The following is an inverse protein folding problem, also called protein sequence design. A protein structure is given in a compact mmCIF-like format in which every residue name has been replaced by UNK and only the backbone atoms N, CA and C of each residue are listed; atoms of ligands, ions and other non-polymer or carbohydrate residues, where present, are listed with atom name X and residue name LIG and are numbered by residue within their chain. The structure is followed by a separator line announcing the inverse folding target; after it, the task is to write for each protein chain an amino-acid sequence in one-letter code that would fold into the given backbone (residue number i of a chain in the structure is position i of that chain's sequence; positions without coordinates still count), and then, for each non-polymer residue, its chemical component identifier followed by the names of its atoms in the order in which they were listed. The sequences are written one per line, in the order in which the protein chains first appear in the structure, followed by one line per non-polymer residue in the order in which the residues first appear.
data_IF_375935229019
#
_entry.id   IF_375935229019
#
_cell.length_a   1.000
_cell.length_b   1.000
_cell.length_c   1.000
_cell.angle_alpha   90.00
_cell.angle_beta   90.00
_cell.angle_gamma   90.00
#
_symmetry.space_group_name_H-M   'P 1'
#
loop_
_entity.id
_entity.type
_entity.pdbx_description
1 polymer ?
#
# COMPACT_ATOMS: atom_id res chain seq x y z
N UNK A 1 40.89 -39.29 -5.56
CA UNK A 1 39.77 -39.81 -6.12
C UNK A 1 38.62 -39.15 -6.52
N UNK A 2 39.02 -39.41 -8.32
CA UNK A 2 38.33 -38.59 -8.91
C UNK A 2 36.64 -39.45 -8.83
N UNK A 3 35.62 -38.63 -9.63
CA UNK A 3 35.04 -38.83 -10.71
C UNK A 3 33.28 -38.06 -9.95
N UNK A 4 32.82 -36.96 -10.63
CA UNK A 4 32.70 -36.91 -11.97
C UNK A 4 31.45 -37.40 -12.65
N UNK A 5 30.91 -36.48 -13.09
CA UNK A 5 29.82 -36.10 -14.84
C UNK A 5 28.43 -35.92 -14.16
N UNK A 6 27.91 -34.42 -14.59
CA UNK A 6 26.96 -33.83 -15.28
C UNK A 6 25.78 -34.97 -15.39
N UNK A 7 25.07 -33.83 -15.52
CA UNK A 7 23.45 -34.07 -16.62
C UNK A 7 23.27 -32.80 -16.69
N UNK A 8 23.37 -32.29 -18.14
CA UNK A 8 22.67 -31.07 -18.39
C UNK A 8 21.61 -31.72 -19.29
N UNK A 9 20.54 -31.12 -18.94
CA UNK A 9 19.27 -31.55 -19.70
C UNK A 9 17.98 -30.26 -19.84
N UNK A 10 18.01 -29.92 -20.73
CA UNK A 10 16.96 -28.57 -21.46
C UNK A 10 15.87 -29.66 -21.24
N UNK A 11 14.54 -28.49 -21.33
CA UNK A 11 12.97 -28.55 -22.34
C UNK A 11 12.79 -27.22 -22.12
N UNK A 12 12.96 -26.37 -22.87
CA UNK A 12 12.35 -25.23 -23.47
C UNK A 12 10.95 -25.76 -24.31
N UNK A 13 10.28 -25.01 -24.17
CA UNK A 13 8.74 -24.37 -25.01
C UNK A 13 7.71 -25.08 -23.91
N UNK A 14 6.81 -24.34 -23.68
CA UNK A 14 5.21 -23.54 -24.51
C UNK A 14 4.66 -22.69 -24.69
N UNK A 15 4.78 -22.10 -25.50
CA UNK A 15 3.98 -20.52 -25.63
C UNK A 15 2.94 -21.36 -26.40
N UNK A 16 1.80 -21.10 -25.38
CA UNK A 16 0.36 -21.17 -25.85
C UNK A 16 -0.11 -19.95 -25.98
N UNK A 17 -0.05 -19.25 -27.55
CA UNK A 17 -1.11 -18.61 -28.01
C UNK A 17 -2.37 -18.57 -28.19
N UNK A 18 -3.07 -17.52 -27.48
CA UNK A 18 -4.27 -18.12 -27.39
C UNK A 18 -4.75 -17.05 -28.42
N UNK A 19 -5.26 -17.46 -30.02
CA UNK A 19 -6.01 -17.03 -30.74
C UNK A 19 -7.05 -15.97 -30.83
N UNK A 20 -7.67 -14.74 -30.76
CA UNK A 20 -8.60 -14.20 -30.88
C UNK A 20 -9.76 -15.06 -31.96
N UNK A 21 -10.44 -15.36 -31.63
CA UNK A 21 -11.26 -15.76 -32.94
C UNK A 21 -12.21 -14.10 -32.98
N UNK A 22 -11.86 -13.84 -34.25
CA UNK A 22 -13.07 -12.47 -34.72
C UNK A 22 -13.57 -13.59 -35.54
N UNK A 23 -15.12 -13.21 -34.98
CA UNK A 23 -16.42 -13.54 -35.56
C UNK A 23 -17.08 -12.78 -36.11
N UNK A 24 -16.94 -12.65 -37.41
CA UNK A 24 -17.49 -11.62 -38.82
C UNK A 24 -19.22 -12.25 -38.38
N UNK A 25 -19.69 -11.18 -38.61
CA UNK A 25 -20.81 -11.24 -38.54
C UNK A 25 -21.21 -10.29 -39.69
N UNK A 26 -22.41 -10.78 -40.99
CA UNK A 26 -22.45 -10.59 -41.89
C UNK A 26 -23.64 -9.47 -41.55
N UNK A 27 -24.10 -8.30 -42.56
CA UNK A 27 -24.89 -7.32 -42.81
C UNK A 27 -26.34 -8.38 -43.42
N UNK A 28 -27.54 -7.97 -42.41
CA UNK A 28 -28.61 -8.45 -43.17
C UNK A 28 -29.25 -6.36 -42.90
N UNK A 29 -28.90 -6.19 -43.83
CA UNK A 29 -30.10 -4.50 -44.69
C UNK A 29 -31.82 -4.96 -44.66
N UNK A 30 -32.59 -4.73 -43.46
CA UNK A 30 -33.62 -4.84 -44.24
C UNK A 30 -34.33 -2.89 -43.52
N UNK A 31 -34.90 -2.72 -44.89
CA UNK A 31 -35.70 -1.30 -45.21
C UNK A 31 -36.98 -1.87 -44.51
N UNK A 32 -37.57 -0.97 -43.35
CA UNK A 32 -38.59 -0.61 -43.21
C UNK A 32 -38.97 0.84 -42.68
N UNK A 33 -40.18 1.16 -43.26
CA UNK A 33 -40.49 2.82 -43.43
C UNK A 33 -40.78 3.46 -42.45
N UNK A 34 -40.62 4.53 -42.26
CA UNK A 34 -40.84 5.58 -42.04
C UNK A 34 -41.90 5.93 -39.95
N UNK A 35 -41.52 5.91 -39.58
CA UNK A 35 -42.53 6.84 -38.37
C UNK A 35 -41.86 8.36 -37.68
N UNK A 36 -42.05 9.33 -37.91
CA UNK A 36 -41.69 10.54 -37.44
C UNK A 36 -42.06 10.38 -35.77
N UNK A 37 -41.36 10.17 -35.08
CA UNK A 37 -41.05 10.30 -33.97
C UNK A 37 -40.41 11.01 -33.26
N UNK A 38 -40.15 12.50 -32.90
CA UNK A 38 -39.53 13.42 -32.26
C UNK A 38 -38.59 12.45 -30.92
N UNK A 39 -37.86 11.85 -30.80
CA UNK A 39 -36.30 11.70 -29.90
C UNK A 39 -36.53 13.32 -29.50
N UNK A 40 -36.44 13.57 -28.06
CA UNK A 40 -36.39 14.40 -27.23
C UNK A 40 -34.98 13.79 -26.60
N UNK A 41 -33.91 14.55 -27.15
CA UNK A 41 -32.55 14.14 -27.16
C UNK A 41 -32.08 14.36 -25.66
N UNK A 42 -32.62 13.39 -24.55
CA UNK A 42 -32.13 13.50 -23.25
C UNK A 42 -30.51 13.60 -23.28
N UNK A 43 -30.64 14.30 -22.88
CA UNK A 43 -29.29 15.52 -22.41
C UNK A 43 -28.55 14.26 -21.05
N UNK A 44 -27.44 13.76 -21.60
CA UNK A 44 -26.30 12.74 -20.47
C UNK A 44 -25.85 13.59 -18.95
N UNK A 45 -26.26 13.29 -18.23
CA UNK A 45 -25.68 14.21 -16.94
C UNK A 45 -23.88 14.29 -17.17
N UNK A 46 -23.96 16.03 -17.07
CA UNK A 46 -22.57 16.50 -17.27
C UNK A 46 -21.72 15.42 -16.15
N UNK A 47 -20.60 14.82 -16.78
CA UNK A 47 -19.97 14.39 -15.56
C UNK A 47 -19.18 15.74 -14.75
N UNK A 48 -19.51 15.72 -13.88
CA UNK A 48 -18.44 16.74 -13.04
C UNK A 48 -17.04 16.81 -12.90
N UNK A 49 -16.54 17.73 -13.21
CA UNK A 49 -14.79 17.52 -12.75
C UNK A 49 -14.40 16.34 -12.00
N UNK A 50 -13.46 15.52 -12.57
CA UNK A 50 -12.90 14.51 -12.02
C UNK A 50 -11.68 15.18 -10.92
N UNK A 51 -12.35 15.68 -9.81
CA UNK A 51 -11.37 16.47 -8.73
C UNK A 51 -10.06 15.20 -8.83
N UNK A 52 -8.79 15.46 -9.24
CA UNK A 52 -7.53 15.12 -9.05
C UNK A 52 -6.99 14.47 -7.45
N UNK A 53 -6.56 14.00 -7.38
CA UNK A 53 -6.12 13.51 -5.77
C UNK A 53 -5.34 15.19 -5.23
N UNK A 54 -6.83 15.59 -4.25
CA UNK A 54 -6.55 16.93 -3.62
C UNK A 54 -4.92 16.64 -2.33
N UNK A 55 -4.25 17.30 -2.95
CA UNK A 55 -3.25 17.75 -1.79
C UNK A 55 -3.89 18.62 -0.28
N UNK A 56 -3.56 17.34 0.65
CA UNK A 56 -4.09 17.36 2.46
C UNK A 56 -3.56 18.81 2.56
N UNK A 57 -4.79 19.49 3.49
CA UNK A 57 -4.33 21.07 4.13
C UNK A 57 -4.44 20.82 5.02
N UNK A 58 -5.60 19.85 5.91
CA UNK A 58 -5.57 19.40 7.40
C UNK A 58 -5.05 18.39 7.50
N UNK A 59 -5.23 17.74 9.55
CA UNK A 59 -4.79 16.43 9.84
C UNK A 59 -5.93 16.08 9.13
N UNK A 60 -5.79 14.50 9.07
CA UNK A 60 -7.09 13.58 9.35
C UNK A 60 -7.68 13.53 10.26
N UNK A 61 -8.65 13.09 10.35
CA UNK A 61 -9.59 12.33 11.64
C UNK A 61 -8.87 11.13 12.07
N UNK A 62 -9.48 10.88 13.27
CA UNK A 62 -8.30 9.93 14.10
C UNK A 62 -9.04 8.63 13.06
N UNK A 63 -8.06 7.53 12.93
CA UNK A 63 -8.28 6.58 12.24
C UNK A 63 -8.66 5.36 12.87
N UNK A 64 -9.10 4.23 12.48
CA UNK A 64 -9.47 2.90 13.56
C UNK A 64 -8.10 2.66 13.69
N UNK A 65 -7.91 2.37 14.88
CA UNK A 65 -7.03 1.63 15.97
C UNK A 65 -7.08 0.00 16.06
N UNK A 66 -5.67 -0.52 16.29
CA UNK A 66 -5.37 -1.97 16.32
C UNK A 66 -4.14 -1.81 17.52
N UNK A 67 -4.19 -2.90 18.02
CA UNK A 67 -2.88 -3.36 19.16
C UNK A 67 -1.49 -3.55 18.15
N UNK A 68 -0.44 -3.82 18.87
CA UNK A 68 0.56 -4.42 17.87
C UNK A 68 1.29 -4.30 19.15
N UNK A 69 1.97 -5.65 19.06
CA UNK A 69 3.17 -6.34 19.73
C UNK A 69 4.61 -6.15 18.71
N UNK A 70 5.89 -5.84 19.44
CA UNK A 70 6.85 -5.69 18.78
C UNK A 70 7.81 -6.26 20.17
N UNK A 71 7.98 -7.38 19.67
CA UNK A 71 8.93 -8.53 21.24
C UNK A 71 7.52 -8.34 22.23
N UNK A 72 7.92 -7.70 23.19
CA UNK A 72 7.48 -7.03 24.43
C UNK A 72 6.40 -6.23 24.76
N UNK A 73 6.50 -5.34 23.57
CA UNK A 73 6.04 -4.18 23.28
C UNK A 73 4.95 -4.24 22.80
N UNK A 74 4.02 -3.28 23.52
CA UNK A 74 2.90 -3.13 23.03
C UNK A 74 2.21 -1.63 23.06
N UNK A 75 1.66 -1.39 21.66
CA UNK A 75 1.66 -0.25 21.48
C UNK A 75 0.11 -0.36 20.75
N UNK A 76 -0.37 1.01 20.22
CA UNK A 76 -1.72 1.14 19.41
C UNK A 76 -1.51 2.16 18.35
N UNK A 77 -1.40 1.24 17.03
CA UNK A 77 -1.54 1.97 16.04
C UNK A 77 -2.82 2.58 15.23
N UNK A 78 -3.08 3.66 14.75
CA UNK A 78 -4.15 3.84 13.43
C UNK A 78 -3.73 3.46 12.01
N UNK A 79 -4.93 2.85 11.35
CA UNK A 79 -4.72 2.25 10.40
C UNK A 79 -4.79 3.11 9.12
N UNK A 80 -3.91 3.11 8.21
CA UNK A 80 -3.91 3.82 7.47
C UNK A 80 -4.03 2.83 6.48
N UNK A 81 -5.35 2.43 5.60
CA UNK A 81 -5.29 1.60 4.65
C UNK A 81 -6.19 2.11 3.30
N UNK A 82 -6.39 3.24 3.10
CA UNK A 82 -6.67 3.64 1.78
C UNK A 82 -5.67 4.50 1.04
N UNK A 83 -5.49 5.14 -0.20
CA UNK A 83 -4.53 6.18 -1.25
C UNK A 83 -4.56 7.23 -0.25
N UNK A 84 -5.67 7.87 -0.03
CA UNK A 84 -6.14 9.18 0.82
C UNK A 84 -6.11 8.96 2.41
N UNK A 85 -5.69 8.41 3.09
CA UNK A 85 -5.37 8.19 4.63
C UNK A 85 -3.99 7.98 4.21
N UNK A 86 -3.21 7.10 3.34
CA UNK A 86 -1.78 7.07 3.14
C UNK A 86 -1.05 8.04 2.93
N UNK A 87 -1.67 8.64 1.85
CA UNK A 87 -1.09 10.11 1.67
C UNK A 87 -1.23 11.13 2.60
N UNK A 88 -1.95 11.15 3.54
CA UNK A 88 -2.35 12.53 4.72
C UNK A 88 -1.23 12.13 5.54
N UNK A 89 -1.18 10.67 5.66
CA UNK A 89 -0.40 10.27 7.02
C UNK A 89 -0.40 10.87 8.42
N UNK A 90 0.69 10.92 8.95
CA UNK A 90 0.98 12.21 10.11
C UNK A 90 0.83 13.54 9.85
N UNK A 91 0.93 13.98 8.46
CA UNK A 91 0.40 15.52 8.20
C UNK A 91 -0.38 16.49 8.68
N UNK A 92 0.07 17.46 9.53
CA UNK A 92 -0.46 17.81 10.59
C UNK A 92 -0.80 18.08 11.86
N UNK A 93 -0.52 16.88 12.10
CA UNK A 93 -0.68 16.09 13.51
C UNK A 93 0.85 17.07 14.38
N UNK A 94 0.13 17.17 15.42
CA UNK A 94 1.14 17.96 16.61
C UNK A 94 1.40 17.25 17.77
N UNK A 95 0.79 16.18 18.45
CA UNK A 95 1.03 15.05 19.07
C UNK A 95 0.94 13.90 18.20
N UNK A 96 1.79 13.02 19.21
CA UNK A 96 1.72 11.56 19.19
C UNK A 96 2.01 11.16 20.69
N UNK A 97 0.86 9.88 21.24
CA UNK A 97 1.54 9.68 22.14
C UNK A 97 2.33 8.41 22.24
N UNK A 98 3.22 8.27 23.35
CA UNK A 98 4.08 7.41 23.38
C UNK A 98 3.96 5.77 23.19
N UNK A 99 3.09 5.71 23.22
CA UNK A 99 3.23 3.86 22.64
C UNK A 99 1.88 3.99 21.54
N UNK A 100 1.57 5.28 20.75
CA UNK A 100 1.28 5.32 19.77
C UNK A 100 1.74 5.30 18.66
N UNK A 101 1.15 5.29 17.22
CA UNK A 101 1.69 5.16 16.23
C UNK A 101 0.69 5.05 15.02
N UNK A 102 1.10 4.96 13.44
CA UNK A 102 0.32 4.78 12.57
C UNK A 102 1.03 4.15 11.50
N UNK A 103 0.23 2.62 11.16
CA UNK A 103 0.27 1.35 10.52
C UNK A 103 -0.37 2.32 8.76
N UNK A 104 0.76 1.89 8.16
CA UNK A 104 0.57 2.01 6.46
C UNK A 104 0.37 0.41 5.86
N UNK A 105 -0.78 0.60 5.47
CA UNK A 105 -0.64 -1.41 4.74
C UNK A 105 -0.68 -1.05 3.11
N UNK A 106 -0.28 -1.48 2.58
CA UNK A 106 -0.04 -1.39 1.26
C UNK A 106 -0.75 -2.80 0.52
N UNK A 107 -1.46 -2.50 -0.44
CA UNK A 107 -2.08 -4.09 -1.22
C UNK A 107 -0.54 -4.88 -1.97
N UNK A 108 0.52 -4.57 -2.52
CA UNK A 108 1.49 -5.20 -3.00
C UNK A 108 2.63 -5.11 -2.32
N UNK A 109 3.86 -5.54 -2.37
CA UNK A 109 5.10 -5.49 -1.52
C UNK A 109 5.60 -3.97 -2.72
N UNK A 110 6.47 -2.98 -2.29
CA UNK A 110 7.06 -2.07 -3.11
C UNK A 110 8.01 -1.56 -2.40
N UNK A 111 9.23 -0.69 -3.35
CA UNK A 111 10.09 0.36 -2.54
C UNK A 111 9.66 1.22 -1.85
N UNK A 112 9.16 1.11 -1.21
CA UNK A 112 8.60 2.72 0.28
C UNK A 112 9.25 3.34 -0.07
N UNK A 113 8.88 4.61 -0.03
CA UNK A 113 9.30 5.88 0.24
C UNK A 113 8.44 7.24 1.12
N UNK A 114 9.09 7.40 1.84
CA UNK A 114 8.60 8.54 3.05
C UNK A 114 9.06 9.71 2.90
N UNK A 115 8.64 10.59 3.00
CA UNK A 115 8.80 12.31 3.25
C UNK A 115 8.05 12.16 4.30
N UNK A 116 8.51 14.32 4.95
CA UNK A 116 8.15 14.91 5.96
C UNK A 116 7.32 15.85 5.59
N UNK A 117 6.67 15.70 4.58
CA UNK A 117 5.74 17.14 4.11
C UNK A 117 5.02 17.47 4.92
N UNK A 118 4.49 18.64 5.74
CA UNK A 118 3.42 19.05 6.37
C UNK A 118 3.82 18.32 7.78
N UNK A 119 4.55 17.44 8.26
CA UNK A 119 4.74 16.51 8.75
C UNK A 119 5.76 17.25 9.86
N UNK A 120 5.09 18.32 11.18
CA UNK A 120 5.74 19.08 12.35
C UNK A 120 6.21 17.78 13.24
N UNK A 121 6.01 16.71 13.37
CA UNK A 121 6.06 15.41 14.76
C UNK A 121 7.71 15.10 13.97
N UNK A 122 8.59 14.80 15.02
CA UNK A 122 10.01 14.18 14.84
C UNK A 122 9.57 12.43 15.19
N UNK A 123 9.56 11.62 13.53
CA UNK A 123 9.48 10.33 13.31
C UNK A 123 10.26 9.29 13.25
N UNK A 124 10.00 8.45 13.73
CA UNK A 124 10.75 7.25 13.40
C UNK A 124 9.85 6.17 12.40
N UNK A 125 10.61 5.60 11.22
CA UNK A 125 9.64 4.68 10.52
C UNK A 125 10.32 3.31 10.36
N UNK A 126 9.40 2.00 10.93
CA UNK A 126 9.94 1.08 10.02
C UNK A 126 9.76 0.30 9.56
N UNK A 127 10.41 -0.16 8.35
CA UNK A 127 9.92 -0.89 6.81
C UNK A 127 9.61 -1.87 7.07
N UNK A 128 8.40 -2.68 6.84
CA UNK A 128 8.30 -4.05 7.14
C UNK A 128 7.87 -4.83 5.76
N UNK A 129 7.80 -5.87 6.11
CA UNK A 129 7.88 -7.43 4.73
C UNK A 129 6.46 -7.99 5.45
N UNK A 130 5.89 -8.45 4.34
CA UNK A 130 4.17 -9.34 4.19
C UNK A 130 4.27 -10.05 5.43
N UNK A 131 5.43 -10.56 6.02
CA UNK A 131 5.16 -11.50 6.74
C UNK A 131 5.53 -11.25 8.62
N UNK A 132 5.93 -9.92 8.39
CA UNK A 132 5.97 -8.91 9.80
C UNK A 132 7.12 -8.82 9.87
N UNK A 133 8.00 -9.06 9.04
CA UNK A 133 9.51 -8.50 9.70
C UNK A 133 10.55 -7.31 9.16
N UNK A 134 10.34 -6.61 10.50
CA UNK A 134 10.90 -5.33 10.54
C UNK A 134 12.34 -5.33 9.31
N UNK A 135 12.37 -4.58 8.39
CA UNK A 135 13.55 -4.94 7.22
C UNK A 135 14.20 -3.58 7.59
N UNK A 136 13.92 -2.73 7.83
CA UNK A 136 15.10 -1.49 8.21
C UNK A 136 13.90 -0.37 8.74
N UNK A 137 14.76 0.51 9.59
CA UNK A 137 14.39 1.55 10.16
C UNK A 137 15.03 2.68 10.37
N UNK A 138 14.19 4.00 10.27
CA UNK A 138 14.73 5.45 10.19
C UNK A 138 14.38 6.20 10.76
N UNK A 139 14.90 7.32 10.58
CA UNK A 139 14.25 8.43 11.69
C UNK A 139 14.20 9.84 10.65
N UNK A 140 13.07 10.12 11.01
CA UNK A 140 11.88 11.24 9.88
C UNK A 140 12.23 12.38 10.73
N UNK A 141 13.23 13.45 9.96
CA UNK A 141 13.11 14.54 10.19
C UNK A 141 12.28 15.81 9.98
N UNK A 142 11.50 16.47 11.07
CA UNK A 142 10.27 17.26 10.72
C UNK A 142 9.77 17.92 9.30
N UNK A 143 9.34 18.31 8.92
CA UNK A 143 9.12 19.17 7.05
C UNK A 143 10.06 18.75 6.36
N UNK A 144 10.92 17.50 6.47
CA UNK A 144 11.88 17.25 5.65
C UNK A 144 11.06 16.34 4.31
N UNK A 145 11.35 16.97 3.12
CA UNK A 145 10.53 17.14 1.80
C UNK A 145 11.80 16.15 0.94
N UNK A 146 12.04 15.75 1.33
CA UNK A 146 13.49 14.27 0.93
C UNK A 146 13.00 13.15 1.30
N UNK A 147 12.48 12.33 0.58
CA UNK A 147 12.33 11.55 0.42
C UNK A 147 12.83 10.00 1.30
N UNK A 148 13.20 9.49 2.81
CA UNK A 148 13.57 8.23 2.81
C UNK A 148 13.07 6.94 2.05
N UNK A 149 14.04 6.39 1.19
CA UNK A 149 13.40 5.04 0.42
C UNK A 149 14.11 3.99 0.74
N UNK A 150 13.20 2.80 0.85
CA UNK A 150 13.81 1.93 1.51
C UNK A 150 14.74 0.98 0.38
N UNK A 151 16.15 0.58 0.93
CA UNK A 151 16.65 -0.01 0.09
C UNK A 151 15.87 -1.63 -0.51
N UNK A 152 15.23 -2.41 0.28
CA UNK A 152 14.07 -3.37 0.11
C UNK A 152 12.79 -3.01 -1.01
N UNK A 153 12.90 -4.14 -1.97
CA UNK A 153 11.43 -3.49 -2.23
C UNK A 153 10.48 -4.81 -1.79
N UNK A 154 11.13 -5.11 -0.91
CA UNK A 154 9.45 -6.24 -0.47
C UNK A 154 8.84 -5.64 1.05
N UNK A 155 9.01 -4.14 0.79
CA UNK A 155 7.94 -3.40 2.07
C UNK A 155 6.88 -3.27 1.58
N UNK A 156 5.82 -3.93 2.38
CA UNK A 156 4.51 -3.64 2.60
C UNK A 156 3.39 -3.30 3.46
N UNK A 157 4.45 -3.02 4.59
CA UNK A 157 3.98 -2.10 5.77
C UNK A 157 4.87 -1.36 6.24
N UNK A 158 4.79 -0.23 6.57
CA UNK A 158 5.28 0.87 7.39
C UNK A 158 4.47 1.40 8.51
N UNK A 159 5.55 1.25 9.93
CA UNK A 159 4.76 1.89 11.43
C UNK A 159 5.86 3.32 11.63
N UNK A 160 5.00 4.37 11.49
CA UNK A 160 5.60 5.72 12.11
C UNK A 160 5.13 5.66 13.34
N UNK A 161 6.34 6.35 14.51
CA UNK A 161 6.28 6.12 15.48
C UNK A 161 6.92 7.41 15.89
N UNK A 162 6.79 7.70 17.63
CA UNK A 162 7.74 9.14 18.09
C UNK A 162 8.65 8.89 17.51
N UNK A 163 10.14 9.74 17.26
CA UNK A 163 11.01 9.65 16.74
C UNK A 163 12.40 8.61 18.12
N UNK A 164 13.21 7.91 17.45
CA UNK A 164 13.71 6.93 18.69
C UNK A 164 12.78 5.95 19.26
N UNK A 165 11.47 5.72 19.36
CA UNK A 165 10.75 5.03 19.85
C UNK A 165 11.48 3.66 19.87
N UNK A 166 11.82 2.98 18.85
CA UNK A 166 12.48 1.80 18.48
C UNK A 166 13.45 1.63 19.69
N UNK A 167 14.19 2.94 19.56
CA UNK A 167 15.84 2.33 20.44
C UNK A 167 15.16 2.22 21.87
N UNK A 168 14.41 3.21 22.19
CA UNK A 168 14.29 3.22 23.43
C UNK A 168 13.18 1.90 24.06
N UNK A 169 12.83 1.26 23.25
CA UNK A 169 12.29 -0.09 23.58
C UNK A 169 12.82 -1.18 22.60
N UNK A 170 13.73 -1.26 22.91
CA UNK A 170 15.16 -2.14 22.05
C UNK A 170 14.32 -3.21 21.23
N UNK A 171 13.67 -2.30 20.42
CA UNK A 171 12.92 -2.65 18.87
C UNK A 171 14.11 -2.80 17.96
N UNK A 172 14.41 -3.78 17.19
CA UNK A 172 15.72 -3.99 16.10
C UNK A 172 14.63 -4.80 14.91
N UNK A 173 15.73 -4.71 13.66
CA UNK A 173 15.30 -5.12 12.87
C UNK A 173 15.45 -6.88 12.62
N UNK A 174 15.10 -7.05 11.95
CA UNK A 174 14.71 -8.76 11.97
C UNK A 174 13.49 -9.50 13.42
N UNK A 175 13.16 -8.09 14.17
CA UNK A 175 12.01 -8.63 14.92
C UNK A 175 10.54 -8.64 13.67
N UNK A 176 9.69 -9.06 14.70
CA UNK A 176 8.59 -9.79 14.24
C UNK A 176 7.47 -9.09 14.81
N UNK A 177 6.68 -7.99 14.33
CA UNK A 177 5.42 -6.98 14.15
C UNK A 177 4.18 -8.27 14.44
N UNK A 178 3.27 -7.93 15.26
CA UNK A 178 2.12 -9.00 15.14
C UNK A 178 0.68 -8.00 15.49
N UNK A 179 -0.49 -8.63 15.34
CA UNK A 179 -1.47 -7.77 15.96
C UNK A 179 -2.72 -8.16 16.88
N UNK A 180 -3.60 -8.25 17.76
CA UNK A 180 -4.34 -8.68 18.16
C UNK A 180 -5.28 -9.22 17.52
N UNK A 181 -4.79 -9.87 16.38
CA UNK A 181 -5.52 -11.02 15.56
C UNK A 181 -4.68 -11.86 14.95
N UNK A 182 -3.53 -11.68 15.15
CA UNK A 182 -2.48 -12.63 14.85
C UNK A 182 -1.32 -12.11 13.98
N UNK A 183 -0.54 -12.83 13.46
CA UNK A 183 0.48 -12.42 12.62
C UNK A 183 -0.07 -11.10 11.45
N UNK A 184 0.63 -10.16 11.13
CA UNK A 184 0.29 -9.37 9.78
C UNK A 184 -0.11 -9.60 8.79
N UNK A 185 0.77 -10.47 7.81
CA UNK A 185 0.38 -11.30 6.98
C UNK A 185 -1.48 -11.67 6.57
N UNK A 186 -2.09 -12.48 7.65
CA UNK A 186 -3.07 -13.04 8.38
C UNK A 186 -3.84 -12.12 8.71
N UNK A 187 -3.79 -10.74 9.38
CA UNK A 187 -5.18 -9.79 9.52
C UNK A 187 -4.78 -8.99 8.02
N UNK A 188 -4.37 -8.55 7.70
CA UNK A 188 -4.26 -8.17 6.16
C UNK A 188 -4.48 -8.46 4.70
N UNK A 189 -4.00 -9.52 4.23
CA UNK A 189 -3.11 -10.31 3.24
C UNK A 189 -3.83 -11.58 2.75
N UNK A 190 -5.00 -11.71 4.28
CA UNK A 190 -5.64 -13.66 3.86
C UNK A 190 -6.46 -13.32 2.53
N UNK A 191 -5.94 -14.40 1.61
CA UNK A 191 -6.75 -14.36 0.52
C UNK A 191 -8.34 -15.20 0.73
N UNK A 192 -9.16 -13.95 0.81
CA UNK A 192 -10.87 -14.80 1.08
C UNK A 192 -10.88 -15.70 -0.34
#
# INVERSE_FOLDING_TARGET
MLIGVENAGALAQSFAMIQWRILTFLLAITVCGGCAGGCKKAASPAAGPVEGPSVPTAAQPKLQTMKLWLGAEEMVAELALTGEQTQTGMMFRTNLAENAGMLFVFPAPYRASFWMKNCPLPLSAAYIDPEGVILEIHDLQPHNTNSVTASSERVQIVLEVNQGWFGRHNVTTGMVVRTEHGPLRETFFRRR
#
